data_IF_969600158891
#
_entry.id   IF_969600158891
#
_cell.length_a   1.000
_cell.length_b   1.000
_cell.length_c   1.000
_cell.angle_alpha   90.00
_cell.angle_beta   90.00
_cell.angle_gamma   90.00
#
_symmetry.space_group_name_H-M   'P 1'
#
loop_
_entity.id
_entity.type
_entity.pdbx_description
1 polymer ?
#
# COMPACT_ATOMS: atom_id res chain seq x y z
N UNK A 1 35.15 -4.27 -17.81
CA UNK A 1 33.97 -4.57 -18.05
C UNK A 1 32.83 -3.89 -18.88
N UNK A 2 32.00 -4.44 -19.46
CA UNK A 2 30.93 -3.86 -20.26
C UNK A 2 29.77 -3.95 -19.66
N UNK A 3 29.20 -2.67 -18.81
CA UNK A 3 27.39 -3.18 -18.11
C UNK A 3 26.14 -2.59 -19.19
N UNK A 4 25.28 -3.14 -19.34
CA UNK A 4 23.87 -2.94 -19.33
C UNK A 4 23.14 -2.09 -18.79
N UNK A 5 22.83 -1.36 -18.68
CA UNK A 5 22.09 -0.57 -17.41
C UNK A 5 20.48 0.05 -18.22
N UNK A 6 19.50 -0.29 -17.75
CA UNK A 6 18.11 -0.06 -18.39
C UNK A 6 17.54 0.83 -17.20
N UNK A 7 17.29 2.33 -17.55
CA UNK A 7 16.63 3.35 -17.41
C UNK A 7 15.56 4.11 -18.11
N UNK A 8 14.25 4.06 -17.14
CA UNK A 8 13.31 3.95 -17.69
C UNK A 8 13.49 3.38 -18.81
N UNK A 9 12.50 4.06 -20.10
CA UNK A 9 12.70 3.48 -21.54
C UNK A 9 13.95 2.66 -22.41
N UNK A 10 15.09 3.57 -21.92
CA UNK A 10 16.43 4.02 -22.41
C UNK A 10 17.71 2.69 -21.74
N UNK A 11 17.93 2.18 -22.82
CA UNK A 11 19.24 1.37 -22.63
C UNK A 11 20.56 1.58 -22.60
N UNK A 12 21.66 2.00 -22.08
CA UNK A 12 22.50 2.62 -21.78
C UNK A 12 23.62 1.20 -21.62
N UNK A 13 24.57 1.23 -22.54
CA UNK A 13 25.79 0.53 -22.64
C UNK A 13 26.55 1.32 -22.09
N UNK A 14 27.41 0.91 -21.25
CA UNK A 14 28.92 1.78 -20.46
C UNK A 14 29.64 0.95 -20.12
N UNK A 15 30.62 1.14 -19.76
CA UNK A 15 32.08 0.28 -19.42
C UNK A 15 32.47 0.64 -17.97
N UNK A 16 33.22 -0.09 -16.89
CA UNK A 16 33.03 0.06 -15.96
C UNK A 16 34.74 -0.74 -15.36
N UNK A 17 35.44 -0.38 -15.08
CA UNK A 17 36.59 -0.91 -14.57
C UNK A 17 36.68 -1.33 -12.63
N UNK A 18 37.52 -2.33 -12.70
CA UNK A 18 37.18 -2.71 -11.55
C UNK A 18 38.50 -2.10 -10.75
N UNK A 19 38.05 -1.44 -9.48
CA UNK A 19 39.23 -0.82 -8.85
C UNK A 19 39.01 -1.78 -7.36
N UNK A 20 40.90 -1.80 -6.97
CA UNK A 20 40.98 -2.61 -5.47
C UNK A 20 40.47 -1.60 -4.25
N UNK A 21 39.73 -1.79 -3.42
CA UNK A 21 39.65 -0.87 -2.47
C UNK A 21 40.66 -1.25 -1.41
N UNK A 22 40.88 -0.74 -0.32
CA UNK A 22 41.57 -0.65 1.17
C UNK A 22 42.15 -1.90 1.52
N UNK A 23 40.76 -2.28 2.02
CA UNK A 23 40.89 -3.83 2.31
C UNK A 23 41.60 -4.74 1.48
N UNK A 24 42.27 -4.25 0.14
CA UNK A 24 42.38 -5.64 -0.79
C UNK A 24 41.21 -6.15 -1.91
N UNK A 25 39.91 -6.09 -1.82
CA UNK A 25 39.25 -6.49 -2.34
C UNK A 25 38.90 -5.79 -4.01
N UNK A 26 39.08 -6.57 -4.80
CA UNK A 26 38.52 -5.97 -6.34
C UNK A 26 36.97 -5.29 -6.00
N UNK A 27 36.82 -4.49 -6.54
CA UNK A 27 35.27 -3.90 -6.67
C UNK A 27 34.95 -2.84 -7.47
N UNK A 28 33.63 -2.76 -8.00
CA UNK A 28 33.19 -2.03 -9.17
C UNK A 28 32.67 -0.51 -8.46
N UNK A 29 32.91 -0.55 -7.11
CA UNK A 29 31.83 0.80 -6.83
C UNK A 29 30.43 0.78 -6.94
N UNK A 30 29.91 -0.43 -7.22
CA UNK A 30 28.21 -0.63 -7.49
C UNK A 30 27.77 -0.01 -6.37
N UNK A 31 26.76 0.53 -5.98
CA UNK A 31 25.38 0.10 -5.30
C UNK A 31 24.65 0.17 -5.46
N UNK A 32 24.50 -1.45 -5.01
CA UNK A 32 23.17 -2.47 -5.66
C UNK A 32 21.98 -2.34 -4.29
N UNK A 33 20.79 -1.94 -4.65
CA UNK A 33 19.48 -2.01 -3.80
C UNK A 33 18.96 -3.16 -4.40
N UNK A 34 19.21 -4.52 -3.71
CA UNK A 34 18.53 -5.75 -4.00
C UNK A 34 17.08 -5.52 -3.85
N UNK A 35 16.90 -5.13 -2.65
CA UNK A 35 15.04 -5.41 -2.25
C UNK A 35 14.70 -3.98 -1.71
N UNK A 36 13.02 -4.31 -1.79
CA UNK A 36 13.03 -3.32 -0.99
C UNK A 36 12.09 -3.51 -0.04
N UNK A 37 12.09 -3.54 1.19
CA UNK A 37 11.16 -3.74 2.70
C UNK A 37 10.25 -2.47 2.72
N UNK A 38 8.82 -3.06 2.82
CA UNK A 38 7.71 -1.85 3.58
C UNK A 38 6.67 -2.26 3.97
N UNK A 39 6.20 -1.55 4.92
CA UNK A 39 4.58 -2.10 5.64
C UNK A 39 3.44 -1.68 5.03
N UNK A 40 2.62 -2.52 4.77
CA UNK A 40 1.70 -2.04 3.59
C UNK A 40 0.35 -2.97 4.23
N UNK A 41 -0.58 -2.42 3.92
CA UNK A 41 -2.04 -3.37 4.15
C UNK A 41 -2.48 -3.79 2.58
N UNK A 42 -2.97 -4.98 3.70
CA UNK A 42 -3.49 -6.09 2.31
C UNK A 42 -4.97 -5.31 1.85
N UNK A 43 -5.51 -4.86 1.12
CA UNK A 43 -6.67 -3.91 1.04
C UNK A 43 -7.98 -5.06 0.05
N UNK A 44 -8.01 -5.68 -0.31
CA UNK A 44 -8.89 -6.69 -0.63
C UNK A 44 -8.52 -8.10 -1.16
N UNK A 45 -8.60 -9.55 -0.78
CA UNK A 45 -8.30 -10.42 -1.71
C UNK A 45 -9.81 -10.96 -2.35
N UNK A 46 -10.23 -11.55 -3.93
CA UNK A 46 -11.28 -11.85 -4.73
C UNK A 46 -10.93 -13.58 -4.09
N UNK A 47 -11.86 -14.30 -3.34
CA UNK A 47 -12.00 -15.18 -3.11
C UNK A 47 -12.12 -16.62 -4.06
N UNK A 48 -12.44 -15.98 -5.34
CA UNK A 48 -12.75 -16.84 -6.34
C UNK A 48 -11.26 -17.40 -7.18
N UNK A 49 -10.65 -15.97 -7.43
CA UNK A 49 -9.43 -16.05 -8.16
C UNK A 49 -8.14 -16.35 -6.85
N UNK A 50 -8.46 -15.85 -5.85
CA UNK A 50 -7.16 -15.49 -5.00
C UNK A 50 -6.37 -14.39 -5.24
N UNK A 51 -6.80 -13.31 -5.87
CA UNK A 51 -6.05 -12.61 -6.15
C UNK A 51 -6.03 -11.76 -5.07
N UNK A 52 -5.11 -10.57 -5.11
CA UNK A 52 -5.53 -9.46 -4.12
C UNK A 52 -5.12 -7.93 -4.74
N UNK A 53 -5.26 -6.94 -4.13
CA UNK A 53 -5.19 -5.66 -4.26
C UNK A 53 -4.42 -5.13 -2.84
N UNK A 54 -3.60 -4.20 -2.99
CA UNK A 54 -2.65 -3.73 -2.00
C UNK A 54 -2.33 -2.35 -1.59
N UNK A 55 -2.32 -1.34 -0.88
CA UNK A 55 -1.32 0.14 -0.69
C UNK A 55 -2.36 1.47 -1.16
N UNK A 56 -2.93 1.10 -2.28
CA UNK A 56 -3.46 1.91 -3.31
C UNK A 56 -2.38 3.30 -3.49
N UNK A 57 -1.08 2.40 -4.04
CA UNK A 57 0.03 3.69 -4.68
C UNK A 57 1.05 2.20 -5.15
N UNK A 58 1.93 2.88 -5.85
CA UNK A 58 3.27 2.46 -5.93
C UNK A 58 4.16 2.05 -5.10
N UNK A 59 5.24 1.31 -4.85
CA UNK A 59 6.15 0.90 -4.12
C UNK A 59 7.48 1.92 -4.91
N UNK A 60 7.43 2.00 -5.81
CA UNK A 60 8.29 2.52 -6.50
C UNK A 60 7.85 2.71 -7.62
N UNK A 61 8.87 4.38 -8.42
CA UNK A 61 8.15 5.10 -9.23
C UNK A 61 8.46 4.57 -11.32
N UNK A 62 8.16 2.84 -11.11
CA UNK A 62 8.01 2.41 -12.17
C UNK A 62 6.80 1.47 -12.25
N UNK A 63 6.22 1.52 -13.77
CA UNK A 63 5.08 0.68 -13.65
C UNK A 63 6.11 -0.97 -14.32
N UNK A 64 5.65 -2.63 -13.29
CA UNK A 64 6.12 -3.43 -13.26
C UNK A 64 5.22 -4.39 -13.28
N UNK A 65 5.26 -5.35 -14.67
CA UNK A 65 4.66 -6.94 -14.51
C UNK A 65 5.39 -8.11 -14.72
N UNK A 66 5.51 -9.34 -14.34
CA UNK A 66 5.81 -10.32 -14.18
C UNK A 66 5.24 -11.31 -13.60
N UNK A 67 5.59 -12.36 -13.44
CA UNK A 67 5.64 -13.44 -12.82
C UNK A 67 5.73 -13.73 -11.64
N UNK A 68 6.88 -13.07 -10.63
CA UNK A 68 6.93 -12.53 -9.47
C UNK A 68 8.20 -11.67 -9.31
N UNK A 69 7.51 -10.66 -9.21
CA UNK A 69 8.09 -9.45 -8.66
C UNK A 69 8.49 -8.97 -7.36
N UNK A 70 8.09 -10.20 -6.54
CA UNK A 70 8.15 -10.16 -4.94
C UNK A 70 7.49 -11.22 -4.34
N UNK A 71 7.21 -11.07 -2.71
CA UNK A 71 6.15 -11.22 -1.82
C UNK A 71 5.66 -11.01 -0.95
N UNK A 72 4.95 -11.08 -0.49
CA UNK A 72 3.94 -10.41 0.65
C UNK A 72 4.10 -11.71 1.76
N UNK A 73 4.13 -10.58 3.06
CA UNK A 73 4.23 -11.80 4.43
C UNK A 73 3.95 -11.38 5.64
N UNK A 74 3.45 -11.94 6.46
CA UNK A 74 2.78 -11.39 7.27
C UNK A 74 3.65 -10.63 8.66
N UNK A 75 2.85 -9.72 8.86
CA UNK A 75 3.40 -8.89 10.06
C UNK A 75 2.48 -8.33 11.52
N UNK A 76 3.22 -8.05 12.44
CA UNK A 76 2.09 -7.95 13.44
C UNK A 76 2.80 -6.52 14.42
N UNK A 77 2.23 -5.24 14.51
CA UNK A 77 2.45 -4.27 14.88
C UNK A 77 2.54 -4.23 16.28
N UNK A 78 3.58 -3.87 16.75
CA UNK A 78 4.37 -3.61 18.22
C UNK A 78 4.28 -2.16 19.02
N UNK A 79 4.43 -1.21 17.91
CA UNK A 79 3.93 0.32 18.38
C UNK A 79 3.33 0.89 17.05
N UNK A 80 3.14 2.46 17.54
CA UNK A 80 2.68 3.49 16.90
C UNK A 80 3.65 4.45 17.15
N UNK A 81 4.11 5.18 16.31
CA UNK A 81 4.79 6.70 16.45
C UNK A 81 3.80 7.66 15.58
N UNK A 82 3.12 8.34 16.84
CA UNK A 82 2.45 9.40 16.66
C UNK A 82 2.87 10.44 15.29
N UNK A 83 1.19 10.92 14.69
CA UNK A 83 1.67 12.08 13.53
C UNK A 83 1.41 13.09 13.95
N UNK A 84 1.50 14.32 13.88
CA UNK A 84 1.50 15.69 13.72
C UNK A 84 1.20 16.64 12.93
N UNK A 85 0.60 17.59 12.56
CA UNK A 85 1.04 18.33 11.51
C UNK A 85 2.67 18.66 10.73
N UNK A 86 2.68 18.20 9.66
CA UNK A 86 3.82 18.11 9.07
C UNK A 86 5.02 17.24 9.60
N UNK A 87 4.34 16.11 10.58
CA UNK A 87 5.45 15.17 10.96
C UNK A 87 4.70 14.42 10.72
N UNK A 88 5.23 12.81 9.77
CA UNK A 88 4.75 11.85 9.58
C UNK A 88 5.05 11.07 10.61
N UNK A 89 3.61 10.09 10.97
CA UNK A 89 3.59 8.92 12.29
C UNK A 89 3.93 7.62 11.46
N UNK A 90 3.97 6.59 11.86
CA UNK A 90 4.30 5.61 11.15
C UNK A 90 3.65 4.32 12.11
N UNK A 91 3.52 2.99 11.70
CA UNK A 91 2.82 1.64 11.93
C UNK A 91 4.68 1.12 12.41
N UNK A 92 4.78 0.65 13.77
CA UNK A 92 6.30 -0.14 14.28
C UNK A 92 6.17 -1.71 14.43
N UNK A 93 6.70 -2.47 13.10
CA UNK A 93 5.87 -3.73 12.53
C UNK A 93 7.02 -4.88 12.60
N UNK A 94 6.94 -5.96 13.02
CA UNK A 94 8.07 -7.06 13.05
C UNK A 94 7.31 -8.10 11.95
N UNK A 95 8.25 -8.27 10.86
CA UNK A 95 7.78 -9.04 9.89
C UNK A 95 8.22 -10.40 10.00
N UNK A 96 7.17 -11.23 9.97
CA UNK A 96 7.02 -12.47 10.11
C UNK A 96 7.84 -13.32 9.03
N UNK A 97 7.81 -14.55 8.94
CA UNK A 97 8.65 -15.33 8.11
C UNK A 97 7.76 -15.99 7.47
N UNK A 98 6.95 -16.50 7.39
CA UNK A 98 5.34 -16.65 6.61
C UNK A 98 5.43 -16.15 5.37
N UNK A 99 5.31 -16.57 4.28
CA UNK A 99 5.30 -15.87 2.92
C UNK A 99 3.62 -16.30 3.22
N UNK A 100 2.71 -15.43 2.42
CA UNK A 100 1.17 -15.25 2.11
C UNK A 100 0.82 -15.33 0.57
N UNK A 101 1.91 -15.07 -0.52
CA UNK A 101 1.70 -14.53 -1.49
C UNK A 101 2.79 -14.13 -2.37
N UNK A 102 2.40 -14.04 -3.29
CA UNK A 102 3.64 -13.53 -4.51
C UNK A 102 2.79 -12.10 -5.44
N UNK A 103 3.66 -11.07 -5.20
CA UNK A 103 3.35 -9.81 -6.19
C UNK A 103 3.46 -10.11 -7.43
N UNK A 104 2.74 -9.81 -8.44
CA UNK A 104 2.93 -9.74 -9.92
C UNK A 104 2.80 -8.50 -10.72
N UNK A 105 2.48 -7.82 -10.30
CA UNK A 105 2.07 -6.21 -10.60
C UNK A 105 2.30 -5.30 -9.41
N UNK A 106 3.32 -4.02 -9.64
CA UNK A 106 3.56 -2.54 -9.13
C UNK A 106 2.63 -1.60 -9.95
N UNK A 107 1.81 -0.73 -10.02
CA UNK A 107 1.07 -0.04 -10.35
C UNK A 107 1.19 1.04 -9.84
N UNK A 108 0.71 2.22 -10.34
CA UNK A 108 0.14 3.89 -9.50
C UNK A 108 -1.07 3.56 -8.49
N UNK A 109 -1.08 2.82 -8.71
CA UNK A 109 -2.75 2.75 -7.78
C UNK A 109 -2.96 1.18 -6.53
N UNK A 110 -1.82 0.65 -6.76
CA UNK A 110 -1.32 -0.11 -5.67
C UNK A 110 -0.25 -1.46 -6.35
N UNK A 111 -0.65 -2.32 -5.69
CA UNK A 111 0.36 -3.81 -5.70
C UNK A 111 -0.43 -4.84 -5.48
N UNK A 112 -0.48 -5.69 -6.79
CA UNK A 112 -1.76 -6.53 -7.33
C UNK A 112 -0.78 -8.16 -6.98
N UNK A 113 -1.64 -9.04 -6.99
CA UNK A 113 -0.61 -10.51 -6.60
C UNK A 113 -1.51 -11.67 -6.67
N UNK A 114 -1.20 -12.84 -6.00
CA UNK A 114 -1.82 -13.70 -5.77
C UNK A 114 -1.87 -14.45 -4.02
N UNK A 115 -2.43 -14.69 -3.84
CA UNK A 115 -2.44 -15.42 -2.05
C UNK A 115 -2.26 -16.97 -2.45
N UNK A 116 -1.33 -17.57 -1.78
CA UNK A 116 -1.32 -18.87 -1.72
C UNK A 116 -2.45 -20.20 -1.43
N UNK A 117 -3.16 -19.40 0.00
CA UNK A 117 -4.35 -19.73 0.72
C UNK A 117 -5.01 -18.79 1.25
N UNK A 118 -6.19 -19.18 0.87
CA UNK A 118 -7.92 -18.76 1.87
C UNK A 118 -6.96 -18.60 3.48
N UNK A 119 -6.93 -20.00 4.33
CA UNK A 119 -6.93 -20.26 5.22
C UNK A 119 -6.33 -19.22 6.50
N UNK A 120 -5.33 -17.85 5.95
CA UNK A 120 -5.39 -17.07 6.82
C UNK A 120 -5.99 -15.42 6.65
N UNK A 121 -7.00 -15.98 5.86
CA UNK A 121 -7.76 -15.08 6.19
C UNK A 121 -9.11 -15.52 6.03
N UNK A 122 -9.86 -14.97 7.31
CA UNK A 122 -10.96 -14.78 7.44
C UNK A 122 -12.14 -13.98 7.50
N UNK A 123 -13.19 -13.34 6.47
CA UNK A 123 -13.62 -12.80 6.49
C UNK A 123 -14.94 -12.59 5.86
N UNK A 124 -16.19 -11.89 6.61
CA UNK A 124 -17.16 -11.72 5.71
C UNK A 124 -16.99 -11.38 3.53
N UNK A 125 -17.13 -11.33 2.89
CA UNK A 125 -17.52 -11.10 1.42
C UNK A 125 -17.95 -9.88 1.79
N UNK A 126 -17.76 -8.97 0.90
CA UNK A 126 -18.29 -7.49 0.19
C UNK A 126 -18.50 -7.41 -0.89
N UNK A 127 -19.18 -6.19 -1.57
CA UNK A 127 -19.33 -6.18 -2.92
C UNK A 127 -18.49 -5.19 -2.97
N UNK A 128 -17.97 -4.56 -4.47
CA UNK A 128 -16.85 -3.38 -4.49
C UNK A 128 -18.48 -2.37 -5.34
N UNK A 129 -17.87 -1.21 -4.41
CA UNK A 129 -18.77 -0.36 -4.90
C UNK A 129 -18.67 0.78 -6.18
N UNK A 130 -19.57 0.81 -7.19
CA UNK A 130 -19.27 1.89 -8.65
C UNK A 130 -19.32 2.98 -8.21
N UNK A 131 -18.39 3.64 -8.57
CA UNK A 131 -18.01 5.07 -8.06
C UNK A 131 -19.26 6.19 -7.91
N UNK A 132 -20.28 5.64 -8.80
CA UNK A 132 -21.28 6.91 -8.72
C UNK A 132 -22.22 6.27 -7.34
N UNK A 133 -21.96 5.40 -6.74
CA UNK A 133 -22.44 4.81 -5.38
C UNK A 133 -21.78 5.25 -4.52
N UNK A 134 -20.70 5.93 -4.27
CA UNK A 134 -19.86 6.45 -3.64
C UNK A 134 -20.22 8.18 -3.53
N UNK A 135 -20.51 8.04 -1.65
CA UNK A 135 -21.29 9.78 -1.59
C UNK A 135 -20.56 10.29 -0.04
N UNK A 136 -20.69 11.62 0.07
CA UNK A 136 -20.63 12.02 1.03
C UNK A 136 -21.34 11.38 2.26
N UNK A 137 -20.50 11.91 3.47
CA UNK A 137 -21.05 11.29 4.77
C UNK A 137 -20.37 10.17 5.45
N UNK A 138 -20.81 9.20 6.48
CA UNK A 138 -19.97 8.28 6.96
C UNK A 138 -19.55 6.81 6.54
N UNK A 139 -18.29 6.79 6.69
CA UNK A 139 -17.70 5.19 6.14
C UNK A 139 -17.32 4.75 7.29
N UNK A 140 -16.55 3.29 7.30
CA UNK A 140 -15.45 2.96 8.50
C UNK A 140 -14.62 2.80 7.47
N UNK A 141 -13.44 3.07 7.73
CA UNK A 141 -11.81 2.49 7.68
C UNK A 141 -11.26 1.48 8.62
N UNK A 142 -11.09 -0.08 7.44
CA UNK A 142 -10.73 -0.90 8.22
C UNK A 142 -8.95 -1.03 8.64
N UNK A 143 -8.18 -1.07 9.44
CA UNK A 143 -7.03 -1.31 9.87
C UNK A 143 -6.41 -1.90 11.23
N UNK A 144 -5.05 -2.10 11.19
CA UNK A 144 -4.26 -2.96 12.48
C UNK A 144 -3.77 -1.83 12.61
N UNK A 145 -4.23 -1.53 14.07
CA UNK A 145 -2.98 -0.57 15.05
C UNK A 145 -2.42 -0.58 16.20
N UNK A 146 -3.02 -2.45 16.47
CA UNK A 146 -2.03 -3.57 17.53
C UNK A 146 -1.87 -4.63 16.98
N UNK A 147 -1.15 -5.48 17.66
CA UNK A 147 -0.49 -6.62 16.57
C UNK A 147 -0.90 -7.41 15.79
N UNK A 148 -2.19 -7.82 15.69
CA UNK A 148 -2.63 -8.59 14.38
C UNK A 148 -4.17 -8.29 13.88
N UNK A 149 -4.64 -7.49 15.02
CA UNK A 149 -5.59 -6.71 15.29
C UNK A 149 -6.71 -5.88 14.28
N UNK A 150 -7.24 -6.62 13.14
CA UNK A 150 -8.05 -5.88 12.75
C UNK A 150 -9.57 -4.70 13.38
N UNK A 151 -9.56 -4.09 13.09
CA UNK A 151 -10.32 -3.25 14.05
C UNK A 151 -10.96 -1.94 12.83
N UNK A 152 -12.09 -1.61 13.08
CA UNK A 152 -12.54 -0.89 12.12
C UNK A 152 -12.93 0.57 12.99
N UNK A 153 -12.84 1.08 12.12
CA UNK A 153 -12.56 2.93 12.48
C UNK A 153 -13.54 4.02 11.65
N UNK A 154 -14.32 5.17 12.65
CA UNK A 154 -15.13 5.93 11.99
C UNK A 154 -14.55 6.64 11.48
N UNK A 155 -15.01 7.05 9.86
CA UNK A 155 -14.27 8.55 8.81
C UNK A 155 -15.35 8.90 8.17
N UNK A 156 -15.48 9.94 7.92
CA UNK A 156 -16.40 10.92 6.62
C UNK A 156 -15.67 10.60 5.90
N UNK A 157 -16.75 10.69 4.56
CA UNK A 157 -16.20 10.85 2.84
C UNK A 157 -16.80 12.37 3.24
N UNK A 158 -15.32 13.70 2.92
CA UNK A 158 -16.07 14.87 2.24
C UNK A 158 -15.75 15.09 1.26
N UNK A 159 -14.91 14.40 0.07
CA UNK A 159 -14.80 14.96 -1.48
C UNK A 159 -15.19 13.14 -2.07
N UNK A 160 -15.95 13.49 -3.21
CA UNK A 160 -15.85 12.22 -4.05
C UNK A 160 -15.54 12.85 -5.37
N UNK A 161 -14.81 12.67 -6.39
CA UNK A 161 -14.20 12.85 -7.61
C UNK A 161 -14.83 11.89 -8.52
N UNK A 162 -15.54 12.85 -9.36
CA UNK A 162 -15.77 11.95 -11.12
C UNK A 162 -14.72 11.77 -11.27
N UNK A 163 -14.19 10.34 -12.01
CA UNK A 163 -12.84 10.01 -12.69
C UNK A 163 -13.47 9.33 -13.75
N UNK A 164 -12.99 9.56 -14.88
CA UNK A 164 -12.84 8.98 -16.58
C UNK A 164 -11.66 7.90 -16.28
N UNK A 165 -10.57 7.91 -15.55
CA UNK A 165 -9.34 7.13 -16.00
C UNK A 165 -9.09 6.95 -13.89
N UNK A 166 -8.39 5.58 -13.73
CA UNK A 166 -7.35 5.44 -12.81
C UNK A 166 -6.66 6.42 -12.31
N UNK A 167 -6.55 6.76 -11.13
CA UNK A 167 -5.99 7.76 -9.97
C UNK A 167 -6.15 7.82 -8.55
N UNK A 168 -5.14 7.97 -7.86
CA UNK A 168 -4.87 7.43 -6.38
C UNK A 168 -5.69 8.67 -5.45
N UNK A 169 -6.21 9.71 -6.33
CA UNK A 169 -7.12 10.91 -5.28
C UNK A 169 -8.54 10.84 -5.95
N UNK A 170 -9.31 9.56 -5.91
CA UNK A 170 -10.98 9.34 -5.95
C UNK A 170 -11.52 10.34 -5.08
N UNK A 171 -11.32 9.72 -3.51
CA UNK A 171 -12.22 9.64 -2.35
C UNK A 171 -11.36 10.43 -1.32
N UNK A 172 -11.63 11.58 -1.06
CA UNK A 172 -10.92 12.38 0.01
C UNK A 172 -11.83 12.16 1.43
N UNK A 173 -11.08 11.69 2.60
CA UNK A 173 -12.02 11.05 3.54
C UNK A 173 -11.01 11.60 4.75
N UNK A 174 -11.93 12.10 6.05
CA UNK A 174 -11.53 12.30 7.02
C UNK A 174 -11.54 11.39 8.23
N UNK A 175 -10.69 10.91 9.32
CA UNK A 175 -10.80 10.77 10.77
C UNK A 175 -11.41 11.01 11.47
N UNK A 176 -12.90 10.85 11.82
CA UNK A 176 -13.43 10.61 13.02
C UNK A 176 -13.40 10.25 14.46
N UNK A 177 -13.10 9.06 14.14
CA UNK A 177 -12.91 8.16 14.83
C UNK A 177 -12.06 8.37 16.57
N UNK A 178 -12.18 9.33 17.53
CA UNK A 178 -11.35 9.39 18.43
C UNK A 178 -10.19 8.33 18.85
N UNK A 179 -10.40 7.19 19.05
CA UNK A 179 -9.69 6.62 19.70
C UNK A 179 -8.53 6.32 18.76
N UNK A 180 -8.66 6.06 17.21
CA UNK A 180 -7.58 6.46 16.37
C UNK A 180 -6.89 7.80 16.48
N UNK A 181 -7.71 8.32 16.49
CA UNK A 181 -6.52 10.16 16.29
C UNK A 181 -5.90 10.12 17.99
N UNK A 182 -6.50 9.62 18.58
CA UNK A 182 -5.42 9.62 19.84
C UNK A 182 -4.53 8.53 20.07
N UNK A 183 -4.52 7.45 19.33
CA UNK A 183 -3.27 6.59 19.10
C UNK A 183 -2.13 7.24 18.10
N UNK A 184 -2.69 7.44 16.73
CA UNK A 184 -1.49 7.74 15.95
C UNK A 184 -1.86 9.16 15.48
N UNK A 185 -2.75 9.75 15.83
CA UNK A 185 -2.43 11.41 15.37
C UNK A 185 -3.52 11.59 13.85
N UNK A 186 -4.09 10.58 13.62
CA UNK A 186 -4.34 10.47 12.15
C UNK A 186 -3.95 9.46 11.21
N UNK A 187 -4.20 9.23 10.21
CA UNK A 187 -3.53 8.79 8.78
C UNK A 187 -2.39 8.49 9.29
N UNK A 188 -1.73 7.34 9.41
CA UNK A 188 0.28 7.25 9.16
C UNK A 188 0.40 6.12 8.20
N UNK A 189 1.90 6.11 8.32
CA UNK A 189 2.73 5.09 7.59
C UNK A 189 2.28 4.08 7.77
N UNK A 190 2.22 3.22 6.78
CA UNK A 190 1.66 1.71 7.08
C UNK A 190 0.46 1.24 6.53
N UNK A 191 -0.95 2.57 7.24
CA UNK A 191 -2.05 2.48 6.62
C UNK A 191 -2.26 2.73 5.35
N UNK A 192 -1.65 3.06 4.41
CA UNK A 192 -1.79 2.73 2.81
C UNK A 192 -2.40 1.68 3.07
N UNK A 193 -3.15 1.30 2.09
CA UNK A 193 -3.88 0.11 1.62
C UNK A 193 -5.50 -0.63 2.26
N UNK A 194 -5.55 0.55 3.51
CA UNK A 194 -6.91 0.26 4.27
C UNK A 194 -7.97 0.77 3.59
N UNK A 195 -8.44 -0.82 3.93
CA UNK A 195 -10.39 -0.92 3.29
C UNK A 195 -10.88 0.46 3.83
N UNK A 196 -11.72 0.97 2.66
CA UNK A 196 -12.45 1.97 3.16
C UNK A 196 -14.32 1.34 2.91
N UNK A 197 -15.16 1.48 3.64
CA UNK A 197 -16.23 0.80 3.36
C UNK A 197 -17.22 1.69 3.84
N UNK A 198 -18.49 1.82 2.73
CA UNK A 198 -19.56 2.63 2.57
C UNK A 198 -20.71 1.83 2.78
N UNK A 199 -21.91 1.94 3.24
CA UNK A 199 -22.94 0.83 2.83
C UNK A 199 -22.86 -0.68 2.78
N UNK A 200 -22.04 -1.22 3.56
CA UNK A 200 -21.89 -2.62 3.37
C UNK A 200 -21.02 -2.64 2.23
N UNK A 201 -20.20 -1.90 1.16
CA UNK A 201 -19.70 -1.61 0.09
C UNK A 201 -18.35 -1.75 0.50
N UNK A 202 -17.30 -2.07 -0.37
CA UNK A 202 -15.79 -1.42 -0.05
C UNK A 202 -15.86 -0.16 -1.72
N UNK A 203 -15.38 0.75 -1.03
CA UNK A 203 -15.07 1.88 -1.89
C UNK A 203 -13.96 2.81 -1.95
N UNK A 204 -13.05 2.20 -1.55
CA UNK A 204 -11.70 2.54 -1.67
C UNK A 204 -10.86 2.11 -0.76
N UNK A 205 -9.77 2.29 -0.83
CA UNK A 205 -8.26 1.82 -0.04
C UNK A 205 -7.52 3.33 0.00
N UNK A 206 -7.14 3.84 1.18
CA UNK A 206 -5.95 4.93 1.56
C UNK A 206 -4.87 4.50 0.89
N UNK A 207 -4.56 5.58 0.15
CA UNK A 207 -3.50 5.59 -0.90
C UNK A 207 -2.58 7.01 -0.02
N UNK A 208 -2.78 8.15 0.14
CA UNK A 208 -2.16 8.96 0.84
C UNK A 208 -2.51 9.92 1.87
N UNK A 209 -2.00 10.20 3.16
CA UNK A 209 -2.05 11.23 4.08
C UNK A 209 -1.31 12.62 3.53
N UNK A 210 -2.48 13.73 4.06
CA UNK A 210 -2.45 14.95 4.22
C UNK A 210 -1.43 15.14 5.45
N UNK A 211 0.18 15.29 4.65
CA UNK A 211 0.83 15.35 6.17
C UNK A 211 0.63 16.61 6.78
N UNK A 212 -0.12 18.18 6.69
CA UNK A 212 0.16 18.72 7.44
C UNK A 212 -1.68 18.86 8.18
N UNK A 213 -2.23 17.76 7.67
CA UNK A 213 -3.64 17.85 8.09
C UNK A 213 -4.33 16.11 8.20
N UNK A 214 -3.13 15.05 9.61
CA UNK A 214 -3.35 13.95 9.68
C UNK A 214 -4.49 13.40 9.29
N UNK A 215 -4.93 14.05 9.30
CA UNK A 215 -6.33 13.25 9.90
C UNK A 215 -7.36 13.44 8.66
N UNK A 216 -6.88 13.88 7.88
CA UNK A 216 -7.14 13.86 6.22
C UNK A 216 -6.40 13.09 5.17
N UNK A 217 -6.93 12.49 4.35
CA UNK A 217 -6.37 11.50 4.03
C UNK A 217 -7.42 11.22 2.26
N UNK A 218 -6.76 10.40 1.25
CA UNK A 218 -7.34 10.30 -0.11
C UNK A 218 -6.80 8.75 -0.22
N UNK A 219 -7.71 8.43 -1.07
CA UNK A 219 -8.30 6.89 -1.38
C UNK A 219 -8.12 6.72 -2.47
N UNK A 220 -8.06 5.82 -3.23
CA UNK A 220 -8.20 5.41 -4.63
C UNK A 220 -9.09 4.37 -4.18
N UNK A 221 -10.41 4.26 -6.00
CA UNK A 221 -11.37 3.32 -5.66
C UNK A 221 -11.07 2.31 -5.82
N UNK A 222 -11.40 1.21 -4.98
CA UNK A 222 -11.94 -0.05 -4.80
C UNK A 222 -12.22 -0.44 -6.13
N UNK A 223 -13.01 -0.22 -7.05
CA UNK A 223 -13.38 -0.53 -8.42
C UNK A 223 -11.79 -0.50 -9.53
N UNK A 224 -11.48 0.58 -9.18
CA UNK A 224 -10.08 0.67 -10.03
C UNK A 224 -9.16 -0.26 -9.96
N UNK A 225 -9.36 -0.60 -8.63
CA UNK A 225 -8.13 -1.77 -7.82
C UNK A 225 -8.63 -3.52 -8.30
N UNK A 226 -9.33 -3.29 -8.51
CA UNK A 226 -10.42 -4.88 -9.03
C UNK A 226 -10.13 -4.87 -10.76
N UNK A 227 -10.54 -4.19 -11.55
CA UNK A 227 -10.13 -3.94 -13.18
C UNK A 227 -8.74 -3.79 -12.88
N UNK A 228 -7.86 -3.68 -12.60
CA UNK A 228 -6.75 -3.09 -12.75
C UNK A 228 -5.48 -4.09 -13.95
#
# INVERSE_FOLDING_TARGET
MVLKIKRKAQIIITSCRAVTATNGKVTLGLYVKDEVLGVGTLTYINPQTKTFGALGHSIINEELSGPKLGTIMTSSIHGIRKSYPGIPGEKQATINKKTIGTIKKNTDIGVFGSVEGLSDFSAKTIPVAEPSEVHLGNAQMLTVVDSTRKESFDVEVIEVKTQNRKDIKGIKIQVTDQELLDKTGGIIQGMSGSPVIQDGKLIGAVSHVIIDSPDFGYCVYAMWMVIN
#
